data_IF_492204334918
#
_entry.id   IF_492204334918
#
_cell.length_a   1.000
_cell.length_b   1.000
_cell.length_c   1.000
_cell.angle_alpha   90.00
_cell.angle_beta   90.00
_cell.angle_gamma   90.00
#
_symmetry.space_group_name_H-M   'P 1'
#
loop_
_entity.id
_entity.type
_entity.pdbx_description
1 polymer ?
#
# COMPACT_ATOMS: atom_id res chain seq x y z
N UNK A 1 1.07 -36.54 26.39
CA UNK A 1 1.53 -36.11 25.06
C UNK A 1 0.99 -36.79 23.65
N UNK A 2 -0.27 -36.93 24.10
CA UNK A 2 -1.08 -37.10 22.85
C UNK A 2 -1.91 -36.27 22.15
N UNK A 3 -2.33 -35.48 22.85
CA UNK A 3 -3.11 -33.98 22.89
C UNK A 3 -3.10 -32.91 22.81
N UNK A 4 -1.79 -32.72 21.87
CA UNK A 4 -1.02 -31.26 21.76
C UNK A 4 -0.69 -31.47 20.20
N UNK A 5 -1.12 -32.49 19.49
CA UNK A 5 -1.38 -32.77 18.06
C UNK A 5 -2.18 -32.22 17.19
N UNK A 6 -3.22 -31.84 17.56
CA UNK A 6 -4.63 -31.56 17.13
C UNK A 6 -5.20 -30.28 16.72
N UNK A 7 -4.56 -29.46 16.84
CA UNK A 7 -5.00 -27.76 16.54
C UNK A 7 -3.76 -27.03 15.62
N UNK A 8 -2.91 -28.08 15.09
CA UNK A 8 -2.04 -27.01 13.82
C UNK A 8 -3.00 -27.63 12.28
N UNK A 9 -4.49 -26.84 12.57
CA UNK A 9 -4.35 -26.40 10.75
C UNK A 9 -3.73 -24.86 10.34
N UNK A 10 -3.03 -24.94 9.34
CA UNK A 10 -2.21 -24.51 8.71
C UNK A 10 -3.11 -22.93 8.82
N UNK A 11 -2.81 -22.26 9.41
CA UNK A 11 -3.48 -20.62 9.42
C UNK A 11 -3.41 -20.39 8.25
N UNK A 12 -4.51 -19.64 7.77
CA UNK A 12 -4.33 -19.29 6.00
C UNK A 12 -3.09 -17.93 6.26
N UNK A 13 -2.39 -17.44 5.68
CA UNK A 13 -1.85 -16.62 5.25
C UNK A 13 -2.29 -15.60 5.03
N UNK A 14 -1.77 -14.15 5.33
CA UNK A 14 -2.38 -12.91 5.27
C UNK A 14 -2.55 -12.12 4.18
N UNK A 15 -3.51 -11.44 3.60
CA UNK A 15 -2.70 -10.62 1.86
C UNK A 15 -3.52 -9.70 2.27
N UNK A 16 -2.39 -8.37 1.94
CA UNK A 16 -3.59 -6.73 2.33
C UNK A 16 -3.45 -6.56 0.57
N UNK A 17 -4.90 -6.28 -0.08
CA UNK A 17 -5.13 -5.92 -1.28
C UNK A 17 -5.49 -4.67 -1.03
N UNK A 18 -5.14 -3.79 -2.44
CA UNK A 18 -5.57 -2.49 -2.31
C UNK A 18 -6.07 -2.17 -3.31
N UNK A 19 -7.83 -1.74 -3.47
CA UNK A 19 -8.49 -1.47 -4.46
C UNK A 19 -8.26 -0.25 -5.29
N UNK A 20 -7.65 0.22 -6.45
CA UNK A 20 -7.50 1.01 -7.24
C UNK A 20 -8.24 1.69 -8.42
N UNK A 21 -7.78 2.64 -8.77
CA UNK A 21 -9.00 2.75 -10.41
C UNK A 21 -9.33 4.15 -10.54
N UNK A 22 -10.16 4.27 -11.35
CA UNK A 22 -10.72 5.99 -11.53
C UNK A 22 -11.71 6.12 -10.33
N UNK A 23 -12.54 7.47 -10.57
CA UNK A 23 -13.66 7.57 -9.77
C UNK A 23 -14.47 6.72 -10.71
N UNK A 24 -15.67 6.51 -9.70
CA UNK A 24 -16.67 5.93 -10.16
C UNK A 24 -16.34 4.68 -10.99
N UNK A 25 -15.32 4.24 -10.95
CA UNK A 25 -14.71 3.02 -11.76
C UNK A 25 -15.92 1.52 -10.58
N UNK A 26 -16.53 1.94 -9.51
CA UNK A 26 -16.85 1.08 -8.90
C UNK A 26 -16.09 -0.03 -7.73
N UNK A 27 -14.83 0.84 -7.35
CA UNK A 27 -14.28 0.62 -6.29
C UNK A 27 -14.68 -0.32 -5.18
N UNK A 28 -15.95 0.93 -4.37
CA UNK A 28 -16.07 0.50 -3.35
C UNK A 28 -17.46 -0.64 -3.60
N UNK A 29 -18.40 -0.44 -4.36
CA UNK A 29 -19.50 -1.24 -5.28
C UNK A 29 -18.72 -2.27 -5.06
N UNK A 30 -17.54 -3.21 -5.69
CA UNK A 30 -16.96 -4.45 -5.86
C UNK A 30 -16.44 -4.75 -4.59
N UNK A 31 -15.94 -4.23 -3.67
CA UNK A 31 -14.86 -4.64 -2.04
C UNK A 31 -16.48 -4.68 -1.12
N UNK A 32 -17.89 -3.51 -1.59
CA UNK A 32 -18.47 -4.31 -0.50
C UNK A 32 -19.49 -5.54 -1.28
N UNK A 33 -19.79 -5.91 -2.30
CA UNK A 33 -20.09 -7.01 -2.74
C UNK A 33 -19.51 -8.41 -2.46
N UNK A 34 -18.14 -8.15 -2.82
CA UNK A 34 -17.48 -9.55 -2.15
C UNK A 34 -17.18 -9.42 -0.48
N UNK A 35 -17.24 -8.43 0.28
CA UNK A 35 -17.66 -8.39 1.44
C UNK A 35 -18.87 -9.30 1.95
N UNK A 36 -19.56 -9.03 1.67
CA UNK A 36 -21.32 -9.31 2.10
C UNK A 36 -21.82 -10.69 1.42
N UNK A 37 -20.79 -10.98 0.43
CA UNK A 37 -20.84 -12.47 0.09
C UNK A 37 -20.08 -13.81 1.17
N UNK A 38 -19.11 -12.86 0.90
CA UNK A 38 -17.89 -13.48 1.48
C UNK A 38 -18.03 -14.05 3.03
N UNK A 39 -18.16 -12.76 4.11
CA UNK A 39 -18.46 -13.33 5.23
C UNK A 39 -20.25 -12.90 5.72
N UNK A 40 -20.78 -12.59 5.03
CA UNK A 40 -22.38 -12.82 5.38
C UNK A 40 -22.77 -11.52 5.89
N UNK A 41 -21.78 -10.51 5.91
CA UNK A 41 -22.09 -8.83 6.94
C UNK A 41 -23.17 -8.17 5.99
N UNK A 42 -24.26 -8.08 6.47
CA UNK A 42 -25.29 -7.29 6.34
C UNK A 42 -24.42 -5.48 5.99
N UNK A 43 -25.25 -5.52 4.22
CA UNK A 43 -25.19 -4.61 3.47
C UNK A 43 -25.24 -2.87 4.67
N UNK A 44 -26.62 -2.61 5.33
CA UNK A 44 -26.29 -2.10 6.39
C UNK A 44 -25.21 -1.64 7.40
N UNK A 45 -24.51 -2.41 7.70
CA UNK A 45 -23.31 -2.32 8.12
C UNK A 45 -22.43 -2.41 7.63
N UNK A 46 -21.87 -2.27 6.37
CA UNK A 46 -21.00 -2.32 5.44
C UNK A 46 -21.35 -0.72 4.83
N UNK A 47 -22.37 -0.41 5.18
CA UNK A 47 -22.71 1.02 4.33
C UNK A 47 -22.29 2.05 5.55
N UNK A 48 -22.67 2.05 6.61
CA UNK A 48 -22.62 2.23 8.12
C UNK A 48 -20.82 2.73 8.32
N UNK A 49 -20.43 1.30 8.40
CA UNK A 49 -18.83 1.82 8.42
C UNK A 49 -18.01 2.43 7.12
N UNK A 50 -18.54 2.66 6.01
CA UNK A 50 -18.10 3.90 4.78
C UNK A 50 -18.21 4.84 4.86
N UNK A 51 -19.45 5.15 5.43
CA UNK A 51 -19.83 6.86 6.13
C UNK A 51 -19.06 6.78 7.03
N UNK A 52 -18.67 5.96 8.08
CA UNK A 52 -17.85 6.17 9.11
C UNK A 52 -16.38 6.58 8.58
N UNK A 53 -15.61 5.91 7.74
CA UNK A 53 -14.45 5.66 7.65
C UNK A 53 -14.51 7.27 6.35
N UNK A 54 -15.29 7.19 5.56
CA UNK A 54 -15.32 8.60 4.75
C UNK A 54 -15.43 9.85 5.52
N UNK A 55 -16.06 9.62 6.82
CA UNK A 55 -15.96 11.27 7.87
C UNK A 55 -14.88 11.39 8.32
N UNK A 56 -14.48 10.47 8.45
CA UNK A 56 -12.66 10.37 9.38
C UNK A 56 -11.70 10.32 8.05
N UNK A 57 -11.84 10.68 7.14
CA UNK A 57 -10.58 10.54 5.97
C UNK A 57 -9.95 9.70 5.71
N UNK A 58 -10.00 8.28 6.05
CA UNK A 58 -9.23 7.75 5.95
C UNK A 58 -9.38 6.10 5.58
N UNK A 59 -8.33 5.42 4.90
CA UNK A 59 -8.66 4.30 4.21
C UNK A 59 -9.48 2.86 5.14
N UNK A 60 -10.41 3.18 4.50
CA UNK A 60 -11.20 1.64 4.71
C UNK A 60 -10.42 0.08 4.83
N UNK A 61 -10.60 -0.26 5.77
CA UNK A 61 -9.84 -1.86 6.12
C UNK A 61 -11.04 -2.79 6.48
N UNK A 62 -11.34 -3.54 5.19
CA UNK A 62 -12.18 -4.85 5.78
C UNK A 62 -11.57 -6.10 5.40
N UNK A 63 -11.92 -6.70 5.96
CA UNK A 63 -11.64 -8.39 5.75
C UNK A 63 -12.47 -9.43 5.32
N UNK A 64 -12.28 -10.33 4.71
CA UNK A 64 -13.19 -11.46 4.48
C UNK A 64 -12.04 -12.78 4.33
N UNK A 65 -13.11 -14.00 4.35
CA UNK A 65 -11.85 -15.26 3.98
C UNK A 65 -12.34 -15.47 3.08
N UNK A 66 -11.18 -16.11 2.29
CA UNK A 66 -11.32 -17.04 0.96
C UNK A 66 -10.95 -18.50 0.95
N UNK A 67 -11.17 -19.40 0.11
CA UNK A 67 -10.77 -20.56 0.47
C UNK A 67 -8.89 -20.71 1.04
N UNK A 68 -8.27 -19.99 1.09
CA UNK A 68 -7.09 -19.89 0.67
C UNK A 68 -6.23 -19.15 1.59
N UNK A 69 -6.76 -18.14 1.73
CA UNK A 69 -6.18 -16.42 2.42
C UNK A 69 -7.08 -15.95 3.44
N UNK A 70 -6.50 -15.24 4.34
CA UNK A 70 -7.18 -14.06 4.83
C UNK A 70 -6.86 -12.94 4.04
N UNK A 71 -7.93 -12.06 3.52
CA UNK A 71 -8.19 -11.17 2.94
C UNK A 71 -8.33 -9.74 3.53
N UNK A 72 -7.15 -8.80 3.13
CA UNK A 72 -7.62 -7.63 4.27
C UNK A 72 -7.71 -6.32 2.89
N UNK A 73 -8.71 -6.16 2.65
CA UNK A 73 -9.13 -4.85 1.26
C UNK A 73 -9.07 -3.47 1.90
N UNK A 74 -7.71 -2.93 1.65
CA UNK A 74 -7.37 -1.46 1.82
C UNK A 74 -8.62 -0.71 0.70
N UNK A 75 -9.43 0.35 0.99
CA UNK A 75 -10.19 0.14 -0.12
C UNK A 75 -9.59 2.23 -0.10
N UNK A 76 -9.04 2.75 -0.83
CA UNK A 76 -8.30 3.87 -0.71
C UNK A 76 -9.34 4.57 -1.30
N UNK A 77 -10.24 6.13 -0.80
CA UNK A 77 -10.69 6.78 -1.83
C UNK A 77 -9.97 7.67 -2.91
N UNK A 78 -10.86 7.84 -4.11
CA UNK A 78 -10.13 7.92 -5.25
C UNK A 78 -10.13 9.11 -5.51
N UNK A 79 -10.99 10.23 -5.52
CA UNK A 79 -11.27 11.36 -5.52
C UNK A 79 -10.32 12.48 -5.13
N UNK A 80 -9.90 12.58 -3.82
CA UNK A 80 -9.10 13.92 -3.44
C UNK A 80 -7.98 13.44 -2.62
N UNK A 81 -7.60 12.22 -2.41
CA UNK A 81 -6.48 11.51 -1.21
C UNK A 81 -5.66 11.00 -1.93
N UNK A 82 -4.61 11.40 -2.61
CA UNK A 82 -4.19 10.48 -2.84
C UNK A 82 -3.07 9.98 -2.16
N UNK A 83 -3.47 11.00 -0.70
CA UNK A 83 -2.36 10.76 0.18
C UNK A 83 -2.56 9.14 1.06
N UNK A 84 -3.81 9.13 1.05
CA UNK A 84 -4.35 8.36 1.73
C UNK A 84 -4.51 7.00 0.78
N UNK A 85 -4.22 6.91 -0.68
CA UNK A 85 -3.76 5.89 -1.60
C UNK A 85 -2.36 5.79 -1.56
N UNK A 86 -1.61 6.36 -1.12
CA UNK A 86 -0.01 6.20 -0.97
C UNK A 86 -0.03 5.44 0.11
N UNK A 87 -0.61 5.39 1.60
CA UNK A 87 -0.46 4.98 2.42
C UNK A 87 -1.18 3.44 2.54
N UNK A 88 -2.17 3.65 1.80
CA UNK A 88 -3.12 2.11 1.62
C UNK A 88 -2.11 1.36 0.76
N UNK A 89 -1.71 1.67 -0.55
CA UNK A 89 -0.85 1.19 -1.65
C UNK A 89 0.54 0.43 -0.89
N UNK A 90 1.32 1.85 0.23
CA UNK A 90 2.86 1.33 0.49
C UNK A 90 2.40 0.01 1.41
N UNK A 91 1.34 -0.37 2.08
CA UNK A 91 1.00 -1.77 2.50
C UNK A 91 0.51 -2.94 1.97
N UNK A 92 0.55 -2.86 0.46
CA UNK A 92 -0.52 -3.88 -0.01
C UNK A 92 0.01 -4.96 -0.55
N UNK A 93 0.22 -6.19 -0.80
CA UNK A 93 0.91 -6.79 -1.10
C UNK A 93 0.64 -7.31 -2.59
N UNK A 94 -0.98 -6.52 -3.22
CA UNK A 94 -1.57 -7.00 -4.67
C UNK A 94 -2.06 -5.99 -4.81
N UNK A 95 -2.30 -5.31 -5.60
CA UNK A 95 -3.77 -4.43 -6.12
C UNK A 95 -4.58 -4.90 -7.18
N UNK A 96 -5.65 -4.44 -6.47
CA UNK A 96 -6.80 -4.37 -8.04
C UNK A 96 -7.11 -3.45 -8.45
N UNK A 97 -6.65 -3.15 -9.85
CA UNK A 97 -7.06 -1.94 -10.72
C UNK A 97 -8.76 -2.37 -11.42
N UNK A 98 -9.69 -1.53 -10.70
CA UNK A 98 -11.16 -1.31 -11.64
C UNK A 98 -10.75 -0.03 -12.52
N UNK A 99 -10.86 -1.03 -14.00
CA UNK A 99 -11.24 0.06 -15.22
C UNK A 99 -12.87 -0.30 -14.97
N UNK A 100 -13.47 0.90 -15.64
CA UNK A 100 -15.16 1.58 -16.09
C UNK A 100 -14.82 0.67 -17.56
N UNK A 101 -16.32 -0.01 -17.87
CA UNK A 101 -16.07 -0.26 -19.28
C UNK A 101 -17.17 0.39 -20.37
N UNK A 102 -18.10 1.44 -19.22
CA UNK A 102 -18.94 2.58 -20.00
C UNK A 102 -18.17 2.93 -21.07
N UNK A 103 -18.93 3.39 -21.87
CA UNK A 103 -18.71 4.61 -22.70
C UNK A 103 -18.61 6.20 -22.75
N UNK A 104 -17.21 6.46 -22.72
CA UNK A 104 -16.85 7.91 -21.66
C UNK A 104 -16.14 7.17 -21.15
N UNK A 105 -16.69 6.31 -19.93
CA UNK A 105 -15.88 6.37 -18.60
C UNK A 105 -14.52 5.78 -18.51
N UNK A 106 -14.45 4.93 -19.51
CA UNK A 106 -12.86 4.19 -19.94
C UNK A 106 -12.09 5.43 -20.62
N UNK A 107 -12.35 6.46 -21.31
CA UNK A 107 -11.75 7.32 -21.92
C UNK A 107 -11.21 7.99 -20.80
N UNK A 108 -12.18 8.88 -20.26
CA UNK A 108 -12.14 9.72 -19.01
C UNK A 108 -10.67 9.03 -18.22
N UNK A 109 -10.91 7.88 -17.58
CA UNK A 109 -9.93 6.99 -16.94
C UNK A 109 -8.60 6.85 -17.24
N UNK A 110 -8.21 7.06 -18.36
CA UNK A 110 -7.19 6.76 -19.06
C UNK A 110 -6.78 7.61 -19.76
N UNK A 111 -7.45 8.94 -19.99
CA UNK A 111 -6.73 10.36 -20.13
C UNK A 111 -5.41 10.72 -19.41
N UNK A 112 -4.81 11.50 -20.21
CA UNK A 112 -3.58 12.32 -19.42
C UNK A 112 -4.23 13.03 -18.23
N UNK A 113 -5.33 13.17 -17.58
CA UNK A 113 -5.58 13.42 -16.39
C UNK A 113 -6.44 12.54 -15.72
N UNK A 114 -6.42 11.00 -16.01
CA UNK A 114 -7.51 10.18 -15.80
C UNK A 114 -6.20 9.60 -14.56
N UNK A 115 -7.06 9.46 -13.75
CA UNK A 115 -5.91 8.72 -12.43
C UNK A 115 -6.03 7.01 -12.72
N UNK A 116 -6.43 6.19 -13.46
CA UNK A 116 -6.14 4.58 -13.84
C UNK A 116 -4.64 4.59 -14.49
N UNK A 117 -3.57 5.32 -14.95
CA UNK A 117 -2.49 5.35 -15.22
C UNK A 117 -1.83 5.81 -14.05
N UNK A 118 -2.08 6.69 -13.58
CA UNK A 118 -1.15 7.72 -12.42
C UNK A 118 -1.32 6.47 -11.24
N UNK A 119 -2.26 5.72 -10.57
CA UNK A 119 -2.95 4.80 -9.47
C UNK A 119 -1.79 3.12 -10.25
N UNK A 120 -2.00 3.10 -11.43
CA UNK A 120 -1.10 1.56 -11.70
C UNK A 120 0.56 1.84 -11.00
N UNK A 121 0.57 3.42 -11.77
CA UNK A 121 2.08 3.96 -11.95
C UNK A 121 2.42 3.65 -10.36
N UNK A 122 1.93 4.03 -9.49
CA UNK A 122 1.84 4.23 -8.38
C UNK A 122 2.30 3.24 -7.29
N UNK A 123 1.11 2.12 -7.34
CA UNK A 123 1.11 0.68 -7.20
C UNK A 123 2.79 -0.17 -7.37
N UNK A 124 3.12 0.24 -8.53
CA UNK A 124 3.97 -0.07 -9.45
C UNK A 124 5.39 -0.01 -8.60
N UNK A 125 5.25 1.52 -8.25
CA UNK A 125 6.75 2.23 -7.45
C UNK A 125 6.93 1.84 -6.16
N UNK A 126 5.56 2.24 -5.23
CA UNK A 126 5.46 1.52 -3.94
C UNK A 126 5.99 0.07 -3.51
N UNK A 127 6.08 -1.13 -4.92
CA UNK A 127 6.60 -2.37 -4.74
C UNK A 127 5.73 -3.46 -4.79
N UNK A 128 4.24 -2.98 -5.16
CA UNK A 128 3.30 -3.39 -5.33
C UNK A 128 3.35 -4.72 -6.45
N UNK A 129 4.13 -5.92 -6.69
CA UNK A 129 4.31 -6.41 -7.85
C UNK A 129 3.35 -7.62 -8.70
N UNK A 130 2.14 -7.58 -7.89
CA UNK A 130 1.13 -8.18 -7.70
C UNK A 130 -0.16 -7.47 -8.41
N UNK A 131 -0.52 -7.93 -10.13
CA UNK A 131 -1.77 -6.86 -10.30
C UNK A 131 -2.89 -7.89 -10.64
N UNK A 132 -4.36 -7.34 -10.00
CA UNK A 132 -5.60 -8.40 -11.00
C UNK A 132 -5.97 -6.74 -11.70
N UNK A 133 -6.77 -7.06 -12.83
CA UNK A 133 -7.38 -5.90 -13.59
C UNK A 133 -9.08 -6.22 -13.38
N UNK A 134 -10.10 -5.68 -12.61
CA UNK A 134 -11.34 -6.42 -12.63
C UNK A 134 -11.87 -4.84 -13.94
N UNK A 135 -12.27 -5.31 -15.10
CA UNK A 135 -12.89 -4.63 -15.98
C UNK A 135 -14.79 -4.23 -15.70
N UNK A 136 -15.01 -3.36 -14.90
CA UNK A 136 -16.28 -3.52 -14.30
C UNK A 136 -17.26 -2.90 -15.14
N UNK A 137 -18.46 -2.64 -14.78
CA UNK A 137 -19.43 -1.80 -15.85
C UNK A 137 -19.95 -2.67 -16.76
N UNK A 138 -19.52 -3.85 -16.90
CA UNK A 138 -20.07 -4.47 -18.49
C UNK A 138 -21.36 -4.45 -18.62
N UNK A 139 -22.21 -4.42 -17.85
CA UNK A 139 -23.77 -4.30 -18.22
C UNK A 139 -24.06 -2.99 -18.55
N UNK A 140 -23.22 -1.69 -18.44
CA UNK A 140 -23.30 -0.45 -19.11
C UNK A 140 -22.73 -0.16 -20.61
N UNK A 141 -22.23 -1.26 -20.99
CA UNK A 141 -21.60 -1.34 -22.01
C UNK A 141 -22.36 -0.70 -23.75
N UNK A 142 -22.08 -0.91 -24.76
CA UNK A 142 -23.28 -0.89 -26.12
C UNK A 142 -22.65 -1.73 -26.92
N UNK A 143 -23.00 -3.12 -27.12
CA UNK A 143 -24.23 -3.49 -26.72
C UNK A 143 -23.82 -3.96 -25.31
N UNK A 144 -24.63 -4.17 -24.23
CA UNK A 144 -24.43 -4.85 -22.87
C UNK A 144 -23.77 -5.54 -22.78
N UNK A 145 -22.64 -5.95 -22.00
CA UNK A 145 -21.58 -7.01 -21.90
C UNK A 145 -20.93 -7.49 -23.20
N UNK A 146 -20.30 -6.14 -24.03
CA UNK A 146 -19.72 -6.61 -25.38
C UNK A 146 -18.63 -6.98 -25.36
N UNK A 147 -18.00 -8.08 -25.74
CA UNK A 147 -16.99 -8.81 -26.21
C UNK A 147 -16.40 -7.80 -26.90
N UNK A 148 -16.27 -7.33 -27.61
CA UNK A 148 -15.17 -6.40 -28.75
C UNK A 148 -14.96 -5.05 -27.37
N UNK A 149 -15.60 -4.43 -26.80
CA UNK A 149 -15.43 -3.57 -25.63
C UNK A 149 -14.39 -4.17 -24.56
N UNK A 150 -14.59 -5.50 -24.03
CA UNK A 150 -13.56 -5.79 -23.28
C UNK A 150 -12.57 -6.28 -23.76
N UNK A 151 -12.36 -7.10 -25.39
CA UNK A 151 -10.69 -6.90 -25.70
C UNK A 151 -10.47 -5.49 -26.25
N UNK A 152 -10.81 -4.48 -26.37
CA UNK A 152 -10.37 -3.41 -26.82
C UNK A 152 -9.85 -2.94 -25.49
N UNK A 153 -10.89 -2.84 -24.26
CA UNK A 153 -9.83 -1.97 -22.96
C UNK A 153 -8.43 -2.98 -22.47
N UNK A 154 -8.65 -4.31 -22.43
CA UNK A 154 -7.43 -5.10 -22.43
C UNK A 154 -6.52 -5.21 -23.57
N UNK A 155 -6.42 -4.76 -24.35
CA UNK A 155 -5.43 -4.44 -25.32
C UNK A 155 -4.55 -3.05 -24.54
N UNK A 156 -5.74 -2.17 -24.11
CA UNK A 156 -4.95 -0.76 -23.79
C UNK A 156 -4.67 -1.04 -22.74
N UNK A 157 -5.27 -1.20 -21.52
CA UNK A 157 -4.44 -1.59 -20.32
C UNK A 157 -3.08 -2.31 -20.33
N UNK A 158 -3.11 -3.51 -21.01
CA UNK A 158 -2.24 -4.45 -21.17
C UNK A 158 -0.60 -3.73 -21.82
N UNK A 159 -1.13 -3.02 -22.81
CA UNK A 159 -0.02 -1.91 -23.16
C UNK A 159 0.48 -0.92 -22.40
N UNK A 160 -0.29 -0.14 -21.39
CA UNK A 160 -0.12 0.82 -20.44
C UNK A 160 0.45 0.02 -19.35
N UNK A 161 -0.01 -0.99 -19.05
CA UNK A 161 0.68 -1.52 -17.25
C UNK A 161 2.16 -2.02 -18.09
N UNK A 162 2.35 -2.55 -19.39
CA UNK A 162 3.69 -2.90 -19.61
C UNK A 162 4.67 -1.68 -19.71
N UNK A 163 4.29 -0.86 -20.37
CA UNK A 163 5.26 0.45 -20.51
C UNK A 163 5.85 0.85 -18.99
N UNK A 164 4.71 0.87 -17.49
CA UNK A 164 4.84 0.55 -16.13
C UNK A 164 6.17 0.02 -15.95
N UNK A 165 6.37 -1.41 -16.41
CA UNK A 165 7.30 -2.73 -15.91
C UNK A 165 6.14 -4.17 -15.43
N UNK A 166 5.03 -3.74 -15.68
CA UNK A 166 3.81 -4.78 -14.99
C UNK A 166 4.47 -6.31 -16.36
N UNK A 167 4.32 -7.60 -15.99
CA UNK A 167 4.46 -8.20 -17.68
C UNK A 167 2.29 -8.64 -17.28
N UNK A 168 2.40 -8.31 -18.58
CA UNK A 168 0.43 -8.48 -18.71
C UNK A 168 -0.05 -10.02 -18.35
N UNK A 169 1.13 -10.91 -19.12
CA UNK A 169 1.03 -12.25 -18.82
C UNK A 169 0.42 -12.99 -17.48
N UNK A 170 1.11 -11.89 -16.24
CA UNK A 170 1.26 -12.59 -15.18
C UNK A 170 0.54 -11.86 -14.86
N UNK A 171 -0.81 -11.28 -14.99
CA UNK A 171 -2.36 -10.25 -14.93
C UNK A 171 -3.28 -10.43 -15.35
N UNK A 172 -4.23 -11.04 -14.42
CA UNK A 172 -5.51 -11.47 -14.49
C UNK A 172 -6.97 -10.23 -15.18
N UNK A 173 -7.34 -10.71 -15.96
CA UNK A 173 -8.21 -9.65 -16.25
C UNK A 173 -9.69 -10.23 -16.47
N UNK A 174 -10.36 -9.64 -15.56
CA UNK A 174 -11.69 -9.96 -15.49
C UNK A 174 -12.76 -9.21 -15.51
N UNK A 175 -13.52 -9.49 -16.49
CA UNK A 175 -14.95 -9.02 -16.71
C UNK A 175 -15.88 -8.75 -15.58
N UNK A 176 -16.46 -7.86 -15.43
CA UNK A 176 -17.23 -7.98 -14.05
C UNK A 176 -18.52 -7.02 -14.17
N UNK A 177 -19.79 -7.12 -13.64
CA UNK A 177 -20.59 -6.35 -13.02
C UNK A 177 -20.72 -6.28 -11.89
N UNK A 178 -19.98 -5.11 -10.76
CA UNK A 178 -19.68 -4.91 -9.51
C UNK A 178 -21.51 -5.22 -8.86
N UNK A 179 -22.02 -4.63 -9.50
CA UNK A 179 -24.11 -4.30 -9.35
C UNK A 179 -24.67 -5.85 -9.57
N UNK A 180 -24.27 -5.93 -10.21
CA UNK A 180 -25.00 -7.27 -10.56
C UNK A 180 -24.75 -8.50 -9.84
N UNK A 181 -22.92 -8.63 -9.72
CA UNK A 181 -22.54 -9.68 -8.95
C UNK A 181 -21.89 -10.66 -10.31
N UNK A 182 -21.70 -10.03 -11.41
CA UNK A 182 -21.41 -11.63 -12.49
C UNK A 182 -19.91 -10.96 -12.93
N UNK A 183 -19.10 -12.58 -12.55
CA UNK A 183 -17.98 -12.74 -12.43
C UNK A 183 -17.25 -12.51 -11.38
N UNK A 184 -17.77 -11.82 -10.15
CA UNK A 184 -17.41 -11.73 -9.04
C UNK A 184 -16.94 -12.90 -8.14
N UNK A 185 -18.31 -13.96 -7.87
CA UNK A 185 -17.55 -14.77 -7.38
C UNK A 185 -18.16 -15.84 -8.29
N UNK A 186 -19.04 -16.15 -8.95
CA UNK A 186 -19.53 -17.31 -9.50
C UNK A 186 -19.47 -17.01 -11.43
N UNK A 187 -19.48 -17.70 -12.17
CA UNK A 187 -19.28 -17.37 -13.56
C UNK A 187 -20.37 -16.94 -14.34
N UNK A 188 -20.57 -15.91 -14.56
CA UNK A 188 -21.79 -15.54 -15.43
C UNK A 188 -22.67 -15.94 -16.66
N UNK A 189 -23.94 -15.96 -16.39
CA UNK A 189 -24.78 -16.40 -17.74
C UNK A 189 -24.51 -15.72 -18.95
N UNK A 190 -24.21 -13.90 -18.60
CA UNK A 190 -24.29 -13.08 -19.26
C UNK A 190 -23.12 -12.53 -20.42
N UNK A 191 -21.89 -13.72 -20.17
CA UNK A 191 -21.08 -13.19 -20.87
C UNK A 191 -20.23 -15.10 -21.42
N UNK A 192 -21.15 -15.41 -21.76
CA UNK A 192 -20.51 -16.78 -22.23
C UNK A 192 -19.60 -16.85 -23.04
N UNK A 193 -19.40 -15.67 -23.43
CA UNK A 193 -17.92 -15.97 -24.43
C UNK A 193 -16.24 -15.45 -23.81
N UNK A 194 -16.98 -15.35 -22.43
CA UNK A 194 -15.73 -14.93 -21.68
C UNK A 194 -15.02 -16.90 -21.43
N UNK A 195 -14.05 -17.20 -21.59
CA UNK A 195 -13.58 -18.61 -21.31
C UNK A 195 -13.02 -18.67 -20.21
N UNK A 196 -12.48 -17.75 -18.99
CA UNK A 196 -11.46 -17.40 -18.05
C UNK A 196 -10.30 -16.48 -18.63
N UNK A 197 -9.94 -16.29 -17.46
CA UNK A 197 -8.71 -15.57 -17.48
C UNK A 197 -7.46 -16.61 -17.53
N UNK A 198 -5.96 -16.63 -17.65
CA UNK A 198 -5.05 -17.85 -17.85
C UNK A 198 -3.75 -16.72 -17.22
N UNK A 199 -2.51 -16.93 -16.28
CA UNK A 199 -1.66 -16.11 -15.91
C UNK A 199 -0.69 -17.07 -15.73
N UNK A 200 0.45 -16.76 -16.15
CA UNK A 200 1.63 -17.41 -16.69
C UNK A 200 2.81 -17.02 -15.28
N UNK A 201 2.95 -17.59 -14.53
CA UNK A 201 3.99 -17.72 -13.46
C UNK A 201 5.12 -18.43 -13.54
N UNK A 202 6.54 -18.06 -13.26
CA UNK A 202 7.81 -18.74 -13.29
C UNK A 202 7.64 -20.00 -12.48
N UNK A 203 6.54 -20.02 -11.49
CA UNK A 203 6.78 -21.23 -10.60
C UNK A 203 5.64 -22.00 -11.19
N UNK A 204 4.26 -21.33 -11.94
CA UNK A 204 2.64 -22.28 -12.09
C UNK A 204 2.19 -21.02 -13.02
N UNK A 205 0.99 -21.44 -13.45
CA UNK A 205 0.34 -21.36 -14.30
C UNK A 205 -1.12 -21.43 -13.79
N UNK A 206 -1.43 -20.56 -13.55
CA UNK A 206 -3.33 -20.11 -13.12
C UNK A 206 -4.29 -19.72 -14.01
N UNK A 207 -5.15 -20.31 -13.93
CA UNK A 207 -6.63 -20.00 -14.41
C UNK A 207 -7.67 -19.94 -13.64
N UNK A 208 -8.66 -19.25 -14.55
CA UNK A 208 -9.84 -19.12 -13.52
C UNK A 208 -11.03 -18.39 -14.35
N UNK A 209 -12.19 -17.93 -14.07
CA UNK A 209 -13.23 -17.27 -14.30
C UNK A 209 -13.99 -16.44 -13.73
N UNK A 210 -13.23 -16.06 -12.60
CA UNK A 210 -14.11 -15.24 -11.61
C UNK A 210 -12.89 -14.25 -10.71
N UNK A 211 -13.19 -13.32 -10.52
CA UNK A 211 -12.62 -12.14 -9.61
C UNK A 211 -11.87 -13.04 -8.19
N UNK A 212 -13.10 -13.43 -7.47
CA UNK A 212 -12.55 -14.34 -6.31
C UNK A 212 -11.62 -14.89 -6.72
N UNK A 213 -12.15 -16.16 -7.81
CA UNK A 213 -10.03 -17.12 -8.17
C UNK A 213 -8.96 -16.21 -8.49
N UNK A 214 -9.12 -14.88 -8.82
CA UNK A 214 -8.27 -14.36 -9.54
C UNK A 214 -7.33 -13.94 -8.14
N UNK A 215 -8.46 -13.39 -7.32
CA UNK A 215 -7.60 -13.20 -5.38
C UNK A 215 -7.20 -14.51 -4.98
N UNK A 216 -7.31 -15.47 -5.11
CA UNK A 216 -6.99 -16.68 -4.64
C UNK A 216 -5.56 -17.32 -5.19
N UNK A 217 -5.22 -17.25 -6.52
CA UNK A 217 -4.20 -17.35 -7.22
C UNK A 217 -3.07 -16.44 -7.07
N UNK A 218 -2.85 -15.04 -6.78
CA UNK A 218 -2.33 -14.31 -5.62
C UNK A 218 -0.91 -14.49 -4.69
N UNK A 219 0.23 -14.85 -5.23
CA UNK A 219 1.10 -15.53 -4.51
C UNK A 219 1.46 -14.71 -2.79
N UNK A 220 1.50 -15.85 -2.13
CA UNK A 220 1.84 -15.32 -0.97
C UNK A 220 3.25 -14.65 -1.01
N UNK A 221 3.05 -13.02 -0.44
CA UNK A 221 4.39 -12.09 -0.59
C UNK A 221 5.40 -13.18 0.79
N UNK A 222 6.67 -13.06 0.02
CA UNK A 222 8.03 -13.31 0.82
C UNK A 222 8.01 -11.88 2.12
N UNK A 223 7.59 -12.35 2.99
CA UNK A 223 7.92 -11.31 4.20
C UNK A 223 9.71 -11.43 4.85
N UNK A 224 10.35 -10.73 4.97
CA UNK A 224 11.69 -10.72 6.09
C UNK A 224 11.43 -11.07 7.50
N UNK A 225 11.02 -12.26 7.93
CA UNK A 225 11.17 -12.49 9.16
C UNK A 225 12.24 -12.61 10.29
N UNK A 226 13.26 -12.04 9.75
CA UNK A 226 15.04 -12.39 9.82
C UNK A 226 15.16 -11.01 10.23
N UNK A 227 14.58 -9.82 9.38
CA UNK A 227 15.18 -8.23 10.06
C UNK A 227 14.43 -7.60 11.09
N UNK A 228 15.23 -6.99 12.30
CA UNK A 228 14.56 -5.98 12.96
C UNK A 228 13.17 -5.45 12.61
N UNK A 229 12.69 -5.72 13.82
CA UNK A 229 11.05 -4.68 13.30
C UNK A 229 11.23 -3.59 13.04
N UNK A 230 11.01 -2.71 12.29
CA UNK A 230 10.77 -1.68 11.90
C UNK A 230 9.09 -1.30 11.39
N UNK A 231 8.08 -0.50 11.87
CA UNK A 231 6.85 -0.27 11.67
C UNK A 231 6.13 1.00 12.03
N UNK A 232 6.15 1.43 10.60
CA UNK A 232 5.22 2.57 10.83
C UNK A 232 3.58 2.51 11.16
N UNK A 233 3.54 3.76 12.24
CA UNK A 233 2.70 4.09 12.60
C UNK A 233 1.35 4.45 11.68
N UNK A 234 0.38 3.49 11.49
CA UNK A 234 -1.20 4.31 10.72
C UNK A 234 -2.00 5.56 11.67
N UNK A 235 -2.32 5.02 12.77
CA UNK A 235 -3.10 5.61 13.64
C UNK A 235 -3.07 5.50 15.18
N UNK A 236 -3.22 7.10 16.14
CA UNK A 236 -2.77 6.49 16.87
C UNK A 236 -4.33 6.84 18.00
N UNK A 237 -5.00 6.06 18.55
CA UNK A 237 -5.96 6.21 19.47
C UNK A 237 -5.74 6.49 20.88
N UNK A 238 -6.98 6.79 21.15
CA UNK A 238 -7.01 6.86 23.02
C UNK A 238 -8.47 6.38 23.30
N UNK A 239 -8.31 5.16 23.31
CA UNK A 239 -9.66 4.22 23.71
C UNK A 239 -9.43 3.85 25.03
N UNK A 240 -10.27 4.06 25.93
CA UNK A 240 -10.45 3.51 27.43
C UNK A 240 -8.96 2.72 27.81
N UNK A 241 -7.93 2.98 28.00
CA UNK A 241 -6.68 2.66 28.33
C UNK A 241 -5.99 1.65 27.20
N UNK A 242 -6.55 1.27 25.99
CA UNK A 242 -5.95 1.11 24.83
C UNK A 242 -4.99 1.60 24.10
N UNK A 243 -4.08 1.31 23.80
CA UNK A 243 -2.40 2.01 23.07
C UNK A 243 -2.53 1.28 21.71
N UNK A 244 -1.59 1.41 20.67
CA UNK A 244 -1.67 0.75 19.66
C UNK A 244 -0.52 0.70 19.29
N UNK A 245 -0.24 -1.34 18.35
CA UNK A 245 0.74 -1.54 17.49
C UNK A 245 1.85 -2.27 17.95
N UNK A 246 2.30 -3.21 17.05
CA UNK A 246 2.80 -4.61 17.01
C UNK A 246 3.97 -5.08 17.90
N UNK A 247 3.61 -6.03 17.70
CA UNK A 247 4.86 -7.08 18.50
C UNK A 247 4.97 -7.86 19.48
N UNK A 248 5.59 -8.74 19.52
CA UNK A 248 5.26 -9.62 21.07
C UNK A 248 5.20 -9.31 22.73
N UNK A 249 4.35 -9.74 23.39
CA UNK A 249 3.85 -9.27 24.75
C UNK A 249 5.24 -8.81 25.17
N UNK A 250 5.58 -7.82 25.91
CA UNK A 250 6.46 -7.73 27.02
C UNK A 250 7.96 -6.98 26.42
N UNK A 251 7.83 -7.14 25.31
CA UNK A 251 8.79 -6.06 24.12
C UNK A 251 9.09 -5.29 24.26
N UNK A 252 9.85 -4.41 24.08
CA UNK A 252 10.15 -2.99 24.58
C UNK A 252 10.78 -2.19 23.14
N UNK A 253 10.15 -1.39 22.97
CA UNK A 253 10.17 -0.32 21.66
C UNK A 253 10.27 0.58 21.87
N UNK A 254 10.91 1.54 20.67
CA UNK A 254 11.54 2.30 20.50
C UNK A 254 10.63 3.44 19.32
N UNK A 255 10.10 4.86 19.96
CA UNK A 255 9.77 5.29 18.41
C UNK A 255 10.31 6.47 17.90
N UNK A 256 10.99 6.28 16.70
CA UNK A 256 11.44 7.35 16.06
C UNK A 256 10.27 8.21 15.40
N UNK A 257 10.73 9.48 15.33
CA UNK A 257 12.28 10.04 15.37
C UNK A 257 11.72 10.85 16.89
N UNK A 258 11.33 10.31 17.70
CA UNK A 258 10.63 11.42 18.61
C UNK A 258 11.51 10.82 20.03
N UNK A 259 11.95 9.32 19.95
CA UNK A 259 12.97 8.53 20.53
C UNK A 259 12.30 8.42 22.22
N UNK A 260 11.10 7.54 22.09
CA UNK A 260 10.26 7.43 23.25
C UNK A 260 10.64 5.85 23.35
N UNK A 261 10.70 5.50 24.71
CA UNK A 261 11.09 3.86 24.91
C UNK A 261 10.00 3.66 25.85
N UNK A 262 9.02 2.48 25.52
CA UNK A 262 8.09 2.16 26.09
C UNK A 262 8.30 0.04 26.03
N UNK A 263 7.72 -0.79 26.71
CA UNK A 263 7.29 -2.06 26.89
C UNK A 263 5.28 -1.72 26.23
N UNK A 264 5.60 -2.93 25.40
CA UNK A 264 4.02 -3.45 24.90
C UNK A 264 3.50 -4.36 25.72
N UNK A 265 2.10 -4.05 26.08
CA UNK A 265 1.61 -4.88 27.30
C UNK A 265 0.44 -5.57 26.30
N UNK A 266 0.05 -5.77 25.07
CA UNK A 266 -0.85 -6.31 24.40
C UNK A 266 -0.80 -6.12 23.05
N UNK A 267 -0.93 -7.51 22.18
CA UNK A 267 -0.92 -7.47 21.10
C UNK A 267 -2.38 -7.79 20.54
N UNK A 268 -3.01 -7.05 19.75
CA UNK A 268 -4.49 -7.36 18.81
C UNK A 268 -4.52 -7.40 17.54
N UNK A 269 -5.67 -7.93 17.07
CA UNK A 269 -6.01 -7.88 15.45
C UNK A 269 -7.13 -8.54 15.62
N UNK A 270 -7.88 -7.69 14.88
CA UNK A 270 -9.38 -7.62 14.71
C UNK A 270 -10.27 -7.88 15.84
N UNK A 271 -9.85 -7.22 16.78
CA UNK A 271 -10.20 -7.55 18.70
C UNK A 271 -9.84 -8.83 19.28
N UNK A 272 -9.21 -10.15 18.57
CA UNK A 272 -8.61 -10.72 19.07
C UNK A 272 -7.19 -10.80 19.71
N UNK A 273 -7.29 -10.99 20.85
CA UNK A 273 -5.61 -10.79 21.51
C UNK A 273 -4.15 -11.71 20.71
N UNK A 274 -3.31 -10.98 20.87
CA UNK A 274 -2.21 -12.72 19.79
C UNK A 274 -1.35 -12.45 21.06
N UNK A 275 -0.40 -13.44 20.80
CA UNK A 275 0.55 -13.66 21.53
C UNK A 275 1.75 -12.74 20.90
N UNK A 276 1.91 -12.39 19.46
CA UNK A 276 3.00 -11.76 18.95
C UNK A 276 2.24 -11.53 17.17
N UNK A 277 2.61 -10.71 16.76
CA UNK A 277 1.89 -10.34 15.28
C UNK A 277 3.18 -10.36 14.61
N UNK A 278 2.79 -11.17 13.55
CA UNK A 278 3.72 -11.28 12.36
C UNK A 278 4.25 -9.98 11.24
N UNK A 279 5.18 -10.41 10.69
CA UNK A 279 5.20 -9.30 9.13
C UNK A 279 3.91 -9.57 8.34
N UNK A 280 3.73 -8.29 7.88
CA UNK A 280 2.51 -8.24 7.33
C UNK A 280 0.86 -8.19 7.73
N UNK A 281 0.70 -8.47 9.01
CA UNK A 281 -0.22 -8.34 10.09
C UNK A 281 -0.51 -7.11 10.33
N UNK A 282 -2.23 -6.47 10.08
CA UNK A 282 -2.23 -5.39 10.61
C UNK A 282 -2.90 -5.29 11.76
N UNK A 283 -2.00 -5.10 12.66
CA UNK A 283 -2.24 -5.23 14.60
C UNK A 283 -2.84 -3.60 15.41
N UNK A 284 -3.28 -4.39 16.03
CA UNK A 284 -3.32 -3.20 17.43
C UNK A 284 -2.46 -3.35 18.53
N UNK A 285 -1.69 -2.60 19.41
CA UNK A 285 -1.22 -3.03 20.51
C UNK A 285 -1.08 -2.03 21.77
N UNK A 286 -1.14 -2.38 22.65
CA UNK A 286 -1.26 -1.29 24.13
C UNK A 286 0.00 -0.96 24.56
N UNK A 287 -0.10 0.25 24.77
CA UNK A 287 1.17 0.60 25.52
C UNK A 287 1.09 1.69 26.62
N UNK A 288 1.49 1.34 28.08
CA UNK A 288 0.98 1.79 29.31
C UNK A 288 2.22 3.42 29.08
N UNK A 289 1.57 4.73 29.71
CA UNK A 289 2.66 5.73 30.04
C UNK A 289 3.43 6.66 29.30
N UNK A 290 2.68 6.53 27.76
CA UNK A 290 3.14 7.66 26.86
C UNK A 290 1.31 7.90 26.30
N UNK A 291 1.38 9.52 26.35
CA UNK A 291 0.44 10.31 26.21
C UNK A 291 0.24 9.99 24.30
N UNK A 292 -0.88 9.75 24.15
CA UNK A 292 -1.67 10.17 22.55
C UNK A 292 -0.79 11.53 21.90
N UNK A 293 -0.16 12.31 22.67
CA UNK A 293 0.34 13.47 21.82
C UNK A 293 1.57 13.44 22.05
N UNK A 294 2.44 11.91 22.38
CA UNK A 294 4.14 11.67 22.67
C UNK A 294 4.10 11.13 21.50
N UNK A 295 3.49 10.69 20.85
CA UNK A 295 3.24 9.56 19.37
C UNK A 295 2.34 10.21 18.64
N UNK A 296 2.72 10.06 17.24
CA UNK A 296 2.02 10.43 16.13
C UNK A 296 1.90 9.26 14.74
N UNK A 297 0.86 9.61 14.26
CA UNK A 297 0.66 8.64 13.06
C UNK A 297 1.99 8.53 12.18
N UNK A 298 3.16 9.19 12.02
CA UNK A 298 4.17 9.52 10.99
C UNK A 298 5.46 9.01 11.79
N UNK A 299 5.67 8.29 12.61
CA UNK A 299 6.62 7.50 14.15
C UNK A 299 6.81 6.17 13.21
N UNK A 300 8.11 5.24 13.43
CA UNK A 300 8.21 4.40 13.16
C UNK A 300 8.40 3.50 14.79
N UNK A 301 7.91 2.47 14.68
CA UNK A 301 7.80 1.79 16.01
C UNK A 301 9.08 0.61 15.75
N UNK A 302 9.98 0.32 16.53
CA UNK A 302 11.30 -0.76 16.63
C UNK A 302 11.58 -1.17 17.75
N UNK A 303 12.14 -2.89 17.54
CA UNK A 303 12.80 -3.20 18.70
C UNK A 303 14.04 -2.23 19.41
N UNK A 304 13.78 -1.87 20.84
CA UNK A 304 15.00 -0.96 21.13
C UNK A 304 16.10 -1.63 21.71
N UNK A 305 16.67 -2.74 21.14
CA UNK A 305 17.96 -3.80 21.42
C UNK A 305 18.07 -3.90 20.10
N UNK A 306 17.46 -3.89 18.96
CA UNK A 306 17.89 -5.00 18.02
C UNK A 306 17.55 -3.62 16.72
N UNK A 307 18.61 -2.90 16.43
CA UNK A 307 18.69 -1.66 15.53
C UNK A 307 17.26 -0.78 15.51
N UNK A 308 17.13 0.17 16.69
CA UNK A 308 16.05 0.57 17.15
C UNK A 308 15.74 1.73 15.69
N UNK A 309 14.71 2.29 15.18
CA UNK A 309 14.44 3.02 14.09
C UNK A 309 15.38 4.35 14.46
N UNK A 310 15.56 5.12 13.72
CA UNK A 310 16.56 6.20 13.87
C UNK A 310 15.95 7.33 13.10
N UNK A 311 16.03 8.52 13.28
CA UNK A 311 15.85 10.11 12.01
C UNK A 311 16.77 10.15 11.49
N UNK A 312 16.25 10.56 10.25
CA UNK A 312 17.00 10.67 9.24
C UNK A 312 16.94 12.41 9.10
N UNK A 313 18.14 13.10 8.99
CA UNK A 313 18.91 13.99 8.74
C UNK A 313 18.97 14.18 7.53
N UNK A 314 18.54 13.64 6.45
CA UNK A 314 18.49 13.70 4.78
C UNK A 314 19.14 12.15 3.96
N UNK A 315 18.30 12.19 3.18
CA UNK A 315 18.90 10.92 2.64
C UNK A 315 19.08 11.41 0.95
N UNK A 316 19.77 10.43 0.32
CA UNK A 316 19.66 10.11 -1.15
C UNK A 316 19.01 9.10 -2.07
N UNK A 317 18.54 9.66 -2.65
CA UNK A 317 17.03 9.16 -3.63
C UNK A 317 17.29 8.96 -4.96
N UNK A 318 16.65 8.24 -5.68
CA UNK A 318 16.31 7.89 -6.80
C UNK A 318 15.18 8.03 -7.59
N UNK A 319 14.88 9.34 -8.58
CA UNK A 319 13.72 9.99 -8.88
C UNK A 319 13.33 9.56 -10.11
N UNK A 320 12.41 9.69 -10.04
CA UNK A 320 11.42 9.40 -11.66
C UNK A 320 10.10 10.90 -12.00
N UNK A 321 10.59 11.74 -12.56
CA UNK A 321 9.80 12.89 -12.75
C UNK A 321 8.78 12.17 -13.41
N UNK A 322 7.46 12.90 -12.94
CA UNK A 322 6.34 12.33 -13.68
C UNK A 322 6.29 13.46 -14.40
N UNK A 323 4.77 14.33 -13.76
CA UNK A 323 4.34 15.40 -14.50
C UNK A 323 4.33 16.37 -13.48
N UNK A 324 5.49 17.16 -13.93
CA UNK A 324 5.97 18.74 -13.41
C UNK A 324 5.65 19.57 -14.74
N UNK A 325 5.11 20.88 -14.83
CA UNK A 325 4.55 21.78 -15.83
C UNK A 325 5.85 22.43 -15.69
N UNK A 326 7.04 22.59 -15.21
CA UNK A 326 8.24 23.45 -15.59
C UNK A 326 9.23 22.77 -15.36
N UNK A 327 10.41 23.10 -14.38
CA UNK A 327 11.94 22.68 -14.68
C UNK A 327 11.57 22.51 -12.86
N UNK A 328 12.04 21.44 -12.58
CA UNK A 328 12.41 21.87 -11.14
C UNK A 328 14.06 21.46 -11.06
N UNK A 329 14.67 22.57 -9.68
CA UNK A 329 15.90 22.89 -9.25
C UNK A 329 16.28 23.02 -8.28
N UNK A 330 17.46 22.63 -7.81
CA UNK A 330 17.85 22.39 -5.97
C UNK A 330 16.84 23.75 -5.19
N UNK A 331 16.67 23.58 -4.23
CA UNK A 331 15.88 24.26 -3.84
C UNK A 331 14.35 23.91 -3.71
N UNK A 332 13.58 23.06 -4.64
CA UNK A 332 12.25 22.57 -4.66
C UNK A 332 11.77 21.89 -3.32
N UNK A 333 10.58 22.37 -2.74
CA UNK A 333 10.28 22.16 -1.67
C UNK A 333 8.96 21.18 -1.37
N UNK A 334 8.48 20.37 -2.18
CA UNK A 334 7.17 19.45 -2.28
C UNK A 334 7.02 18.85 -1.37
N UNK A 335 5.73 18.49 -1.49
CA UNK A 335 5.12 17.25 -0.02
C UNK A 335 5.55 15.87 -0.46
N UNK A 336 6.42 15.23 0.36
CA UNK A 336 6.62 13.63 0.42
C UNK A 336 5.80 13.03 0.89
N UNK A 337 5.92 11.96 0.45
CA UNK A 337 4.20 10.75 0.96
C UNK A 337 5.66 9.26 1.20
N UNK A 338 6.21 9.10 2.01
CA UNK A 338 6.55 8.25 2.45
C UNK A 338 6.27 7.22 3.30
N UNK A 339 5.48 6.48 3.15
CA UNK A 339 4.91 5.28 4.45
C UNK A 339 3.76 6.07 4.64
N UNK A 340 3.69 6.28 6.17
CA UNK A 340 3.14 7.06 6.87
C UNK A 340 3.00 8.76 6.85
N UNK A 341 4.31 8.73 6.84
CA UNK A 341 4.59 10.16 6.65
C UNK A 341 4.72 11.56 5.80
N UNK A 342 4.11 12.50 5.79
CA UNK A 342 3.47 13.34 4.55
C UNK A 342 4.12 15.05 4.87
N UNK A 343 5.18 15.28 5.09
CA UNK A 343 6.05 16.03 5.39
C UNK A 343 6.62 17.38 4.00
N UNK A 344 7.04 18.44 4.10
CA UNK A 344 7.52 19.15 2.95
C UNK A 344 9.22 18.52 3.02
N UNK A 345 9.50 18.21 1.80
CA UNK A 345 11.03 17.47 1.65
C UNK A 345 11.75 18.38 0.75
N UNK A 346 12.84 19.02 0.82
CA UNK A 346 13.32 19.68 0.07
C UNK A 346 14.59 19.16 -0.44
N UNK A 347 14.45 19.59 -2.72
CA UNK A 347 15.45 18.80 -2.90
C UNK A 347 16.62 19.36 -2.80
N UNK A 348 17.92 19.07 -2.03
CA UNK A 348 18.70 19.96 -1.56
C UNK A 348 20.02 19.96 -2.67
N UNK A 349 20.42 18.90 -3.00
CA UNK A 349 21.15 18.63 -4.52
C UNK A 349 20.90 18.16 -5.32
N UNK A 350 20.86 18.00 -7.06
CA UNK A 350 20.50 17.62 -7.92
C UNK A 350 22.03 16.85 -8.34
N UNK A 351 22.68 15.46 -8.18
CA UNK A 351 23.82 15.08 -8.05
C UNK A 351 23.88 14.41 -9.39
N UNK A 352 22.66 13.78 -10.06
CA UNK A 352 23.17 12.88 -11.12
C UNK A 352 22.01 13.08 -11.85
N UNK A 353 21.59 13.41 -13.48
CA UNK A 353 20.79 12.91 -14.12
C UNK A 353 21.07 11.49 -14.77
N UNK A 354 19.92 10.32 -14.51
CA UNK A 354 20.01 9.33 -15.06
C UNK A 354 18.83 8.44 -16.69
N UNK A 355 18.98 7.90 -16.96
CA UNK A 355 18.28 6.94 -18.23
C UNK A 355 17.54 6.45 -17.53
N UNK A 356 15.84 6.75 -17.45
CA UNK A 356 14.84 6.44 -16.72
C UNK A 356 14.54 4.64 -16.66
N UNK A 357 15.67 4.29 -17.82
CA UNK A 357 15.11 2.67 -18.67
C UNK A 357 16.52 1.91 -18.25
N UNK A 358 17.58 2.45 -18.68
CA UNK A 358 19.00 2.21 -18.34
C UNK A 358 19.88 2.22 -17.25
N UNK A 359 19.44 3.21 -16.35
CA UNK A 359 20.11 3.55 -15.11
C UNK A 359 21.73 4.18 -15.70
N UNK A 360 21.59 4.34 -16.77
CA UNK A 360 22.55 4.90 -17.03
C UNK A 360 23.38 6.42 -16.73
N UNK A 361 24.35 7.23 -16.28
CA UNK A 361 23.97 8.25 -16.01
C UNK A 361 24.59 9.25 -17.22
N UNK A 362 23.68 10.05 -17.23
CA UNK A 362 23.56 10.87 -18.24
C UNK A 362 24.20 12.26 -18.15
N UNK A 363 24.23 13.17 -17.50
CA UNK A 363 24.63 14.14 -16.74
C UNK A 363 25.16 14.59 -15.45
N UNK A 364 26.45 15.15 -14.87
CA UNK A 364 26.59 15.05 -13.79
C UNK A 364 26.19 16.74 -13.34
N UNK A 365 25.93 16.64 -12.08
CA UNK A 365 25.05 18.26 -11.24
C UNK A 365 24.51 18.66 -12.20
N UNK A 366 23.14 18.39 -12.61
CA UNK A 366 22.12 18.59 -13.53
C UNK A 366 21.84 20.48 -12.82
N UNK A 367 21.15 21.16 -13.61
CA UNK A 367 20.99 22.71 -13.24
C UNK A 367 19.48 22.44 -13.08
N UNK A 368 18.50 21.23 -13.73
CA UNK A 368 16.95 21.45 -13.57
C UNK A 368 16.70 20.12 -13.93
N UNK A 369 15.47 19.66 -13.53
CA UNK A 369 14.80 18.46 -14.01
C UNK A 369 13.47 18.47 -14.99
N UNK A 370 13.62 18.01 -15.87
CA UNK A 370 11.87 17.75 -16.39
C UNK A 370 11.04 16.84 -16.49
N UNK A 371 10.08 16.20 -16.30
CA UNK A 371 9.28 15.30 -17.00
C UNK A 371 9.70 14.51 -17.85
N UNK A 372 9.90 13.30 -16.99
CA UNK A 372 10.48 11.86 -17.95
C UNK A 372 11.88 11.82 -17.71
N UNK A 373 12.41 12.94 -16.58
CA UNK A 373 13.79 12.64 -16.21
C UNK A 373 13.67 11.83 -15.42
N UNK A 374 14.82 10.81 -14.90
CA UNK A 374 15.62 10.47 -13.96
C UNK A 374 16.88 11.14 -13.18
N UNK A 375 16.21 10.91 -12.09
CA UNK A 375 17.96 11.92 -11.51
C UNK A 375 18.08 10.63 -9.85
N UNK A 376 19.59 10.85 -9.60
CA UNK A 376 19.99 10.90 -8.26
C UNK A 376 20.06 12.24 -7.69
N UNK A 377 19.60 12.35 -6.46
CA UNK A 377 19.37 13.57 -5.88
C UNK A 377 19.20 13.74 -4.12
N UNK A 378 19.79 14.70 -3.69
CA UNK A 378 19.94 14.22 -1.96
C UNK A 378 18.48 15.16 -1.39
N UNK A 379 17.88 15.11 -0.84
CA UNK A 379 16.56 15.18 0.37
C UNK A 379 16.71 15.57 1.66
N UNK A 380 15.95 16.97 1.86
CA UNK A 380 16.39 17.14 3.35
C UNK A 380 15.06 17.24 3.76
N UNK A 381 14.62 16.39 4.69
CA UNK A 381 12.92 16.83 5.40
C UNK A 381 13.00 17.80 6.44
N UNK A 382 11.35 18.50 5.91
CA UNK A 382 11.49 19.84 6.67
C UNK A 382 11.29 19.22 8.02
N UNK A 383 10.81 18.11 8.66
CA UNK A 383 10.23 17.63 9.52
C UNK A 383 11.56 16.68 10.10
N UNK A 384 11.68 16.28 11.44
CA UNK A 384 12.27 14.62 11.44
C UNK A 384 11.82 13.37 11.31
N UNK A 385 11.77 12.67 10.27
CA UNK A 385 11.32 11.33 9.94
C UNK A 385 11.97 9.96 10.03
N UNK A 386 11.69 9.22 10.00
CA UNK A 386 12.64 7.74 10.08
C UNK A 386 12.43 7.15 8.57
N UNK A 387 13.06 7.17 8.18
CA UNK A 387 13.32 6.93 6.22
C UNK A 387 14.37 5.35 6.75
N UNK A 388 14.28 4.33 5.81
CA UNK A 388 14.97 3.72 5.60
C UNK A 388 15.47 3.13 3.77
N UNK A 389 16.58 2.86 3.67
CA UNK A 389 16.92 2.77 2.08
C UNK A 389 16.04 1.55 1.87
N UNK A 390 15.63 1.37 0.70
CA UNK A 390 14.87 0.70 -0.04
C UNK A 390 15.41 -0.57 0.18
N UNK A 391 16.96 -0.79 -0.01
CA UNK A 391 17.53 -2.25 -0.12
C UNK A 391 17.13 -2.94 0.98
N UNK A 392 17.30 -2.13 2.67
CA UNK A 392 16.74 -2.77 3.47
C UNK A 392 15.78 -3.15 3.68
N UNK A 393 14.49 -2.03 3.60
CA UNK A 393 13.41 -1.97 4.80
C UNK A 393 12.51 -1.25 2.67
N UNK A 394 12.31 -2.41 1.91
CA UNK A 394 11.27 -1.48 0.91
C UNK A 394 9.97 -0.71 1.10
N UNK A 395 9.54 -1.55 1.90
CA UNK A 395 8.12 -0.74 2.59
C UNK A 395 8.24 0.72 3.14
N UNK A 396 9.20 1.01 3.58
CA UNK A 396 9.73 2.28 4.03
C UNK A 396 11.35 3.24 3.28
N UNK A 397 11.25 2.56 2.31
CA UNK A 397 12.39 3.17 1.06
C UNK A 397 11.71 3.33 0.14
N UNK A 398 10.13 3.61 0.13
CA UNK A 398 9.86 4.14 -1.22
C UNK A 398 8.76 5.80 -0.53
N UNK A 399 8.76 6.10 -1.95
CA UNK A 399 8.39 7.58 -1.52
C UNK A 399 7.61 8.07 -2.94
N UNK A 400 6.87 8.70 -2.61
CA UNK A 400 5.79 9.87 -3.92
C UNK A 400 5.64 11.36 -3.74
N UNK A 401 6.08 12.19 -4.16
CA UNK A 401 6.45 13.42 -4.37
C UNK A 401 5.29 14.38 -4.59
N UNK A 402 4.85 14.80 -4.22
CA UNK A 402 2.89 15.69 -4.65
C UNK A 402 3.16 16.99 -4.72
N UNK A 403 3.10 18.16 -5.21
CA UNK A 403 2.76 19.41 -5.52
C UNK A 403 1.31 19.73 -5.90
N UNK A 404 0.51 20.70 -5.08
CA UNK A 404 -0.82 21.04 -5.56
C UNK A 404 -1.80 20.03 -5.79
N UNK A 405 -1.78 18.85 -4.88
CA UNK A 405 -2.38 17.61 -4.78
C UNK A 405 -2.12 17.26 -6.52
N UNK A 406 -1.46 17.15 -7.18
CA UNK A 406 -0.90 16.37 -8.43
C UNK A 406 0.52 15.53 -7.60
N UNK A 407 0.97 14.53 -8.56
CA UNK A 407 2.27 13.67 -8.26
C UNK A 407 2.77 14.24 -9.27
N UNK A 408 3.94 14.79 -8.46
CA UNK A 408 4.84 15.04 -9.59
C UNK A 408 6.32 14.17 -10.01
N UNK A 409 6.57 13.41 -8.77
CA UNK A 409 7.32 12.18 -8.90
C UNK A 409 7.64 11.20 -7.90
N UNK A 410 7.55 10.23 -8.45
CA UNK A 410 8.07 8.59 -7.90
C UNK A 410 9.79 8.29 -7.41
N UNK A 411 10.15 8.36 -6.27
CA UNK A 411 11.35 7.44 -6.24
C UNK A 411 11.89 6.04 -5.02
N UNK A 412 12.39 6.03 -5.09
CA UNK A 412 13.29 5.26 -3.72
C UNK A 412 14.50 5.61 -3.43
N UNK A 413 14.82 5.89 -2.01
CA UNK A 413 15.94 5.84 -0.82
C UNK A 413 16.85 5.23 -1.74
N UNK A 414 18.23 5.90 -1.68
CA UNK A 414 19.43 4.65 -1.65
C UNK A 414 20.41 4.30 -0.45
N UNK A 415 20.18 5.38 0.18
CA UNK A 415 21.52 5.54 1.68
C UNK A 415 20.01 6.82 2.42
N UNK A 416 20.36 6.89 3.59
CA UNK A 416 20.19 7.29 4.57
C UNK A 416 20.92 8.02 5.68
N UNK A 417 20.96 9.32 5.81
CA UNK A 417 21.93 9.82 6.76
C UNK A 417 21.19 10.01 8.15
N UNK A 418 21.30 8.70 9.24
CA UNK A 418 20.71 8.79 10.21
C UNK A 418 21.41 9.60 11.26
N UNK A 419 20.68 10.66 12.03
CA UNK A 419 20.94 11.38 12.58
C UNK A 419 20.63 10.67 14.21
N UNK A 420 21.83 10.82 15.08
CA UNK A 420 21.42 10.59 16.38
C UNK A 420 20.74 11.30 17.07
N UNK A 421 19.54 11.23 17.82
CA UNK A 421 18.69 11.75 18.46
C UNK A 421 18.81 11.84 19.95
N UNK A 422 19.00 12.96 20.98
CA UNK A 422 19.33 13.65 22.00
C UNK A 422 19.04 12.35 22.80
N UNK A 423 19.13 11.80 24.12
CA UNK A 423 18.57 11.25 24.90
C UNK A 423 16.62 11.15 25.29
N UNK A 424 16.64 10.17 24.95
CA UNK A 424 15.02 9.95 24.63
C UNK A 424 13.79 9.47 26.23
N UNK A 425 13.29 9.93 25.88
CA UNK A 425 12.26 9.50 27.30
C UNK A 425 11.39 8.31 27.13
N UNK A 426 12.50 7.43 28.37
CA UNK A 426 12.18 5.79 28.64
C UNK A 426 11.72 5.43 29.48
N UNK A 427 10.45 5.13 29.85
CA UNK A 427 9.43 4.87 30.64
C UNK A 427 9.53 4.26 31.54
N UNK A 428 9.29 3.82 33.02
CA UNK A 428 9.57 3.84 33.83
C UNK A 428 9.15 2.00 33.89
N UNK A 429 8.54 1.45 32.92
CA UNK A 429 8.13 0.11 32.80
C UNK A 429 8.90 -0.55 31.90
N UNK A 430 9.74 0.26 30.95
CA UNK A 430 10.75 -0.32 30.09
C UNK A 430 11.88 -0.39 30.82
N UNK A 431 11.89 0.55 31.37
CA UNK A 431 13.46 0.17 32.47
C UNK A 431 13.06 -0.70 33.64
N UNK A 432 11.75 -1.31 33.95
CA UNK A 432 11.85 -2.53 34.85
C UNK A 432 12.34 -3.85 33.90
N UNK A 433 11.65 -3.65 32.74
CA UNK A 433 11.59 -4.69 31.70
C UNK A 433 13.42 -4.90 31.42
N UNK A 434 13.51 -4.21 31.12
CA UNK A 434 15.58 -3.83 30.62
C UNK A 434 16.11 -4.58 31.56
N UNK A 435 15.92 -4.21 32.78
CA UNK A 435 17.01 -4.85 34.32
C UNK A 435 15.68 -6.51 34.65
N UNK A 436 14.89 -6.99 34.31
CA UNK A 436 14.12 -8.20 34.31
C UNK A 436 15.29 -9.50 33.41
N UNK A 437 15.83 -9.30 32.76
CA UNK A 437 16.65 -9.92 31.98
C UNK A 437 17.91 -9.45 31.82
#
# INVERSE_FOLDING_TARGET
>A
SLFLKAKMGKEKAHINTVVIGHVDSGKSTTTSHLIYKCNGIDQRTIEKFEKEAAEMGEASFKKYETSKYYVTIIDAPGHRDIKNMITGTSQADCAVLMVAAGAGEFEAGISKNGQTHEHALLAYTLGVKQLIVGINKMDSTEPPYSQKRYEEIVKEVSSYIKKIGYNPDTVAFVPISAWNGDNMLEPSANMPWFKGWKVTHKDSNASGTTQLEALDCILPPIRPTDKPLHLPLQDVYKIDGIGIVPVGLGMVVTFAPINVTTEVKSVEMHHEALNEGLPGDNVGFNIKKVSVTDVRRDNVTGDSKNDPPMAAAGFTAQVIILNHPGQIRAGYAPVLDCHTAHFACKFAELKEKIDSHSDKKLEDGPKFLKSGDGAIIDMVPGKLMCDESFSDYPPLGCFAVRDMRQMVAVGVIKAVDKKAVGAGKITKSAQKAQKAK
#
